data_IF_096166398534
#
_entry.id   IF_096166398534
#
_cell.length_a   1.000
_cell.length_b   1.000
_cell.length_c   1.000
_cell.angle_alpha   90.00
_cell.angle_beta   90.00
_cell.angle_gamma   90.00
#
_symmetry.space_group_name_H-M   'P 1'
#
loop_
_entity.id
_entity.type
_entity.pdbx_description
1 polymer ?
#
# COMPACT_ATOMS: atom_id res chain seq x y z
N UNK A 1 16.57 -13.32 -4.01
CA UNK A 1 15.42 -12.69 -4.42
C UNK A 1 15.10 -11.90 -2.79
N UNK A 2 15.17 -11.16 -2.84
CA UNK A 2 14.76 -9.95 -1.01
C UNK A 2 13.35 -10.22 -0.68
N UNK A 3 12.79 -11.46 -0.39
CA UNK A 3 11.45 -11.80 -0.22
C UNK A 3 10.49 -10.65 1.01
N UNK A 4 11.79 -10.84 2.05
CA UNK A 4 11.47 -9.95 3.35
C UNK A 4 11.20 -8.62 2.83
N UNK A 5 11.84 -7.92 1.75
CA UNK A 5 11.77 -6.32 1.60
C UNK A 5 10.45 -6.18 0.92
N UNK A 6 10.47 -7.31 0.20
CA UNK A 6 9.00 -7.71 -0.89
C UNK A 6 7.23 -7.09 0.09
N UNK A 7 7.86 -8.11 0.97
CA UNK A 7 6.53 -8.35 2.43
C UNK A 7 6.65 -6.76 3.06
N UNK A 8 7.49 -6.26 3.62
CA UNK A 8 7.55 -5.01 4.48
C UNK A 8 6.99 -3.85 3.50
N UNK A 9 7.15 -3.94 1.94
CA UNK A 9 6.47 -3.01 1.12
C UNK A 9 5.02 -2.64 0.97
N UNK A 10 4.97 -3.89 0.76
CA UNK A 10 3.71 -4.39 0.57
C UNK A 10 2.83 -4.78 2.02
N UNK A 11 3.09 -3.70 2.77
CA UNK A 11 2.62 -4.24 4.61
C UNK A 11 1.35 -3.50 4.54
N UNK A 12 0.37 -3.82 5.35
CA UNK A 12 -0.60 -3.10 5.95
C UNK A 12 -0.54 -1.55 6.32
N UNK A 13 0.44 -1.26 7.15
CA UNK A 13 1.19 0.50 7.44
C UNK A 13 1.33 1.22 6.19
N UNK A 14 2.27 0.23 4.94
CA UNK A 14 2.34 1.00 3.76
C UNK A 14 0.69 1.50 3.13
N UNK A 15 0.11 0.65 3.31
CA UNK A 15 -1.24 0.72 2.46
C UNK A 15 -2.26 2.22 3.72
N UNK A 16 -2.03 1.80 4.58
CA UNK A 16 -2.73 3.10 5.61
C UNK A 16 -2.48 4.18 5.46
N UNK A 17 -1.08 4.31 4.87
CA UNK A 17 -0.18 5.83 4.94
C UNK A 17 -0.65 6.27 3.48
N UNK A 18 -0.59 5.40 2.56
CA UNK A 18 -0.77 5.82 1.00
C UNK A 18 -2.18 6.27 1.11
N UNK A 19 -3.37 5.93 1.91
CA UNK A 19 -4.82 6.09 1.83
C UNK A 19 -4.35 7.73 2.61
N UNK A 20 -3.74 7.57 3.71
CA UNK A 20 -3.89 8.99 4.41
C UNK A 20 -3.27 10.16 3.69
N UNK A 21 -2.20 9.89 2.78
CA UNK A 21 -1.32 10.84 2.35
C UNK A 21 -2.45 11.51 1.11
N UNK A 22 -3.34 10.28 0.30
CA UNK A 22 -3.93 10.80 -0.46
C UNK A 22 -5.59 11.23 -0.28
N UNK A 23 -6.13 11.15 1.15
CA UNK A 23 -7.40 11.12 1.20
C UNK A 23 -7.09 12.39 2.79
N UNK A 24 -6.43 12.75 3.44
CA UNK A 24 -6.84 13.28 4.83
C UNK A 24 -5.60 14.49 4.58
N UNK A 25 -4.36 14.54 3.53
CA UNK A 25 -3.52 15.24 3.50
C UNK A 25 -3.23 15.66 2.33
N UNK A 26 -4.31 15.38 1.57
CA UNK A 26 -4.91 15.58 -0.11
C UNK A 26 -3.01 16.28 -1.02
N UNK A 27 -2.09 15.13 -0.51
CA UNK A 27 -0.91 15.48 -1.25
C UNK A 27 -1.38 15.48 -2.60
N UNK A 28 -0.82 16.22 -3.64
CA UNK A 28 -0.80 16.10 -4.88
C UNK A 28 -0.24 14.63 -6.06
N UNK A 29 0.98 14.53 -5.18
CA UNK A 29 1.94 13.69 -5.82
C UNK A 29 1.33 12.11 -5.42
N UNK A 30 0.46 12.09 -4.11
CA UNK A 30 -0.65 10.61 -3.93
C UNK A 30 -1.31 10.93 -4.91
N UNK A 31 -2.01 11.22 -5.48
CA UNK A 31 -3.49 11.42 -6.31
C UNK A 31 -3.36 9.86 -7.26
N UNK A 32 -4.95 9.62 -6.68
CA UNK A 32 -4.97 7.96 -7.43
C UNK A 32 -4.38 6.98 -6.55
N UNK A 33 -3.31 7.08 -5.84
CA UNK A 33 -2.55 6.28 -4.96
C UNK A 33 -3.63 4.96 -4.19
N UNK A 34 -5.14 5.50 -3.98
CA UNK A 34 -5.81 4.22 -3.81
C UNK A 34 -6.50 3.26 -4.54
N UNK A 35 -6.12 3.28 -5.51
CA UNK A 35 -5.51 1.69 -6.37
C UNK A 35 -4.64 0.89 -5.80
N UNK A 36 -3.47 1.82 -5.55
CA UNK A 36 -2.22 1.00 -5.11
C UNK A 36 -2.19 0.37 -4.05
N UNK A 37 -3.20 1.55 -2.75
CA UNK A 37 -3.28 1.04 -1.33
C UNK A 37 -4.03 -0.31 -1.56
N UNK A 38 -5.12 -0.60 -1.94
CA UNK A 38 -6.11 -1.28 -2.45
C UNK A 38 -5.42 -2.74 -3.18
N UNK A 39 -4.54 -2.89 -3.94
CA UNK A 39 -3.56 -3.60 -3.99
C UNK A 39 -2.70 -4.04 -3.06
N UNK A 40 -1.73 -3.57 -2.37
CA UNK A 40 -0.88 -3.79 -1.31
C UNK A 40 -2.03 -4.47 -0.06
N UNK A 41 -3.04 -4.04 0.26
CA UNK A 41 -4.41 -4.43 1.15
C UNK A 41 -4.43 -6.05 0.83
N UNK A 42 -5.26 -6.41 -0.64
CA UNK A 42 -5.60 -7.86 -0.90
C UNK A 42 -4.05 -8.38 -1.23
N UNK A 43 -3.03 -8.10 -1.62
CA UNK A 43 -1.45 -8.71 -1.33
C UNK A 43 -1.63 -9.15 0.38
N UNK A 44 -1.90 -8.93 0.87
CA UNK A 44 -1.67 -9.33 2.48
C UNK A 44 -2.81 -10.07 2.48
N UNK A 45 -3.78 -9.98 2.57
CA UNK A 45 -5.20 -10.65 3.29
C UNK A 45 -5.09 -12.18 2.16
N UNK A 46 -4.66 -12.02 0.62
CA UNK A 46 -4.71 -13.60 0.41
C UNK A 46 -3.31 -13.74 -0.05
N UNK A 47 -1.99 -13.83 0.62
CA UNK A 47 -1.07 -14.29 -0.33
C UNK A 47 -0.88 -15.13 -1.18
N UNK A 48 -0.52 -14.89 -1.81
CA UNK A 48 -0.25 -15.62 -3.20
C UNK A 48 0.82 -17.10 -3.38
N UNK A 49 0.40 -18.11 -2.22
CA UNK A 49 1.32 -19.08 -2.28
C UNK A 49 0.57 -20.04 -2.82
#
# INVERSE_FOLDING_TARGET
>A
MRVKLAVQTFSSSVSDALEYCEKDLNIPSFQYAEATATFAKILIMYPIC
#
